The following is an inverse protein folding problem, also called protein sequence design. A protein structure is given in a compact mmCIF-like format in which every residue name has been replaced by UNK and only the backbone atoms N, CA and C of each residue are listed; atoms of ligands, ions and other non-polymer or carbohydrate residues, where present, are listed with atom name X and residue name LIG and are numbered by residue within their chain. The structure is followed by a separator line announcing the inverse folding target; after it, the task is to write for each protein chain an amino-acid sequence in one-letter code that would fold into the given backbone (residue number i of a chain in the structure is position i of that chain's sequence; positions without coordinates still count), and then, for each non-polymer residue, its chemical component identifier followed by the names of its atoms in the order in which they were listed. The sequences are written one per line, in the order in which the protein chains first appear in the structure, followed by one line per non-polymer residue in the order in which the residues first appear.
data_IF_316251953139
#
_entry.id   IF_316251953139
#
_cell.length_a   1.000
_cell.length_b   1.000
_cell.length_c   1.000
_cell.angle_alpha   90.00
_cell.angle_beta   90.00
_cell.angle_gamma   90.00
#
_symmetry.space_group_name_H-M   'P 1'
#
loop_
_entity.id
_entity.type
_entity.pdbx_description
1 polymer ?
#
# COMPACT_ATOMS: atom_id res chain seq x y z
N UNK A 1 16.91 12.08 -61.98
CA UNK A 1 17.35 12.51 -61.62
C UNK A 1 16.86 12.99 -60.46
N UNK A 2 15.77 14.02 -60.62
CA UNK A 2 15.11 14.71 -59.65
C UNK A 2 13.89 13.64 -59.22
N UNK A 3 13.35 13.11 -59.56
CA UNK A 3 11.98 11.75 -59.27
C UNK A 3 12.73 11.41 -58.42
N UNK A 4 13.76 10.52 -58.60
CA UNK A 4 14.80 9.52 -58.15
C UNK A 4 14.79 10.15 -55.97
N UNK A 5 15.27 11.34 -55.90
CA UNK A 5 15.32 11.60 -54.56
C UNK A 5 14.11 12.41 -54.32
N UNK A 6 13.15 12.15 -55.10
CA UNK A 6 12.06 12.26 -54.24
C UNK A 6 11.22 11.19 -53.69
N UNK A 7 11.16 9.57 -54.64
CA UNK A 7 10.74 9.00 -53.84
C UNK A 7 11.82 7.95 -52.80
N UNK A 8 13.00 8.57 -52.83
CA UNK A 8 13.82 8.01 -51.72
C UNK A 8 13.15 9.14 -50.20
N UNK A 9 13.17 10.27 -50.50
CA UNK A 9 12.79 11.13 -49.61
C UNK A 9 11.21 10.49 -49.01
N UNK A 10 10.08 10.37 -49.85
CA UNK A 10 8.93 9.80 -49.85
C UNK A 10 8.61 8.25 -48.96
N UNK A 11 9.90 7.29 -49.07
CA UNK A 11 9.87 6.06 -48.44
C UNK A 11 10.63 6.25 -47.29
N UNK A 12 11.44 7.01 -46.67
CA UNK A 12 12.15 7.74 -45.61
C UNK A 12 11.06 8.06 -44.49
N UNK A 13 10.17 9.35 -45.04
CA UNK A 13 8.76 9.24 -45.01
C UNK A 13 8.04 8.10 -44.28
N UNK A 14 7.84 7.78 -45.09
CA UNK A 14 6.56 6.32 -44.78
C UNK A 14 7.47 5.88 -43.96
N UNK A 15 8.76 5.31 -43.76
CA UNK A 15 9.22 4.53 -42.81
C UNK A 15 9.65 4.93 -41.43
N UNK A 16 9.85 6.47 -41.68
CA UNK A 16 9.50 6.83 -40.28
C UNK A 16 8.30 7.46 -39.49
N UNK A 17 7.25 7.16 -40.20
CA UNK A 17 5.84 7.40 -40.10
C UNK A 17 5.73 5.96 -39.03
N UNK A 18 5.69 4.70 -39.93
CA UNK A 18 5.64 3.14 -39.67
C UNK A 18 6.20 3.41 -38.41
N UNK A 19 7.65 3.50 -38.20
CA UNK A 19 8.43 3.75 -37.33
C UNK A 19 7.69 4.10 -36.04
N UNK A 20 7.16 5.04 -36.00
CA UNK A 20 6.38 5.78 -34.83
C UNK A 20 5.24 5.38 -34.46
N UNK A 21 4.42 4.19 -35.56
CA UNK A 21 3.30 3.84 -35.58
C UNK A 21 3.25 2.58 -34.34
N UNK A 22 4.96 1.91 -35.12
CA UNK A 22 5.13 0.59 -34.33
C UNK A 22 5.74 0.75 -33.38
N UNK A 23 6.41 1.92 -32.96
CA UNK A 23 7.25 1.70 -31.53
C UNK A 23 6.57 1.72 -30.44
N UNK A 24 6.54 0.40 -29.79
CA UNK A 24 5.80 -0.21 -28.48
C UNK A 24 5.28 0.67 -27.27
N UNK A 25 6.29 1.93 -27.33
CA UNK A 25 5.79 2.61 -25.77
C UNK A 25 5.00 3.75 -25.66
N UNK A 26 4.32 3.94 -26.94
CA UNK A 26 3.30 4.99 -26.57
C UNK A 26 1.56 4.72 -26.23
N UNK A 27 1.24 3.68 -26.45
CA UNK A 27 -0.15 3.66 -26.26
C UNK A 27 -0.82 2.32 -25.43
N UNK A 28 -0.03 1.33 -25.99
CA UNK A 28 -0.66 0.02 -25.70
C UNK A 28 0.23 -0.40 -23.91
N UNK A 29 1.41 -0.13 -23.90
CA UNK A 29 1.89 0.18 -22.53
C UNK A 29 1.28 0.91 -21.39
N UNK A 30 0.97 1.76 -22.08
CA UNK A 30 0.59 3.42 -20.89
C UNK A 30 -0.72 2.22 -20.31
N UNK A 31 -1.43 1.45 -21.84
CA UNK A 31 -2.73 0.98 -21.20
C UNK A 31 -2.70 -0.50 -20.18
N UNK A 32 -1.81 -0.69 -20.64
CA UNK A 32 -1.28 -2.46 -19.81
C UNK A 32 -1.15 -1.85 -18.25
N UNK A 33 0.19 -0.49 -18.39
CA UNK A 33 0.32 -0.41 -17.39
C UNK A 33 -0.48 0.31 -16.07
N UNK A 34 -1.39 0.79 -16.45
CA UNK A 34 -2.97 1.72 -16.00
C UNK A 34 -3.97 0.81 -15.49
N UNK A 35 -4.07 -0.60 -16.02
CA UNK A 35 -5.09 -1.78 -15.67
C UNK A 35 -3.71 -2.24 -14.60
N UNK A 36 -2.84 -2.90 -14.73
CA UNK A 36 -1.38 -3.16 -13.79
C UNK A 36 -1.60 -2.50 -12.14
N UNK A 37 -1.82 -1.00 -12.49
CA UNK A 37 -1.90 0.29 -11.38
C UNK A 37 -3.35 0.00 -10.57
N UNK A 38 -4.59 -0.19 -11.71
CA UNK A 38 -5.84 -0.47 -11.51
C UNK A 38 -6.31 -1.75 -10.11
N UNK A 39 -5.64 -3.24 -10.86
CA UNK A 39 -5.84 -4.15 -9.74
C UNK A 39 -5.06 -3.90 -8.87
N UNK A 40 -3.75 -3.24 -8.66
CA UNK A 40 -2.67 -3.51 -7.51
C UNK A 40 -3.80 -2.55 -6.32
N UNK A 41 -4.54 -1.73 -7.00
CA UNK A 41 -4.97 -0.42 -5.98
C UNK A 41 -6.51 -1.00 -5.32
N UNK A 42 -7.03 -1.75 -6.39
CA UNK A 42 -8.25 -2.38 -5.85
C UNK A 42 -7.59 -3.85 -4.19
N UNK A 43 -6.72 -4.32 -4.81
CA UNK A 43 -5.76 -5.24 -3.72
C UNK A 43 -5.77 -4.64 -2.47
N UNK A 44 -5.17 -3.43 -2.68
CA UNK A 44 -4.46 -2.52 -1.58
C UNK A 44 -5.71 -2.28 -0.75
N UNK A 45 -6.62 -1.46 -1.31
CA UNK A 45 -7.75 -1.13 -0.43
C UNK A 45 -8.22 -2.39 0.54
N UNK A 46 -9.19 -3.75 -0.28
CA UNK A 46 -9.03 -4.55 0.51
C UNK A 46 -7.98 -4.88 1.79
N UNK A 47 -6.38 -4.85 1.33
CA UNK A 47 -6.27 -4.97 2.66
C UNK A 47 -5.95 -4.29 3.68
N UNK A 48 -5.71 -2.90 3.28
CA UNK A 48 -5.86 -1.48 3.85
C UNK A 48 -7.24 -2.23 4.96
N UNK A 49 -8.58 -1.99 4.20
CA UNK A 49 -9.52 -2.06 5.27
C UNK A 49 -9.53 -3.05 6.23
N UNK A 50 -8.79 -4.24 5.94
CA UNK A 50 -8.40 -5.56 7.21
C UNK A 50 -7.30 -5.34 8.06
N UNK A 51 -6.51 -4.47 7.65
CA UNK A 51 -5.54 -3.90 8.72
C UNK A 51 -6.47 -2.92 9.50
N UNK A 52 -7.12 -2.12 8.91
CA UNK A 52 -7.80 -0.99 10.06
C UNK A 52 -9.04 -1.98 11.10
N UNK A 53 -9.18 -2.87 10.72
CA UNK A 53 -10.08 -4.14 11.29
C UNK A 53 -9.22 -4.29 12.56
N UNK A 54 -8.78 -4.97 11.67
CA UNK A 54 -7.37 -5.79 12.65
C UNK A 54 -6.80 -5.10 13.89
N UNK A 55 -6.58 -3.50 13.45
CA UNK A 55 -5.92 -2.86 14.54
C UNK A 55 -6.58 -2.50 15.41
N UNK A 56 -7.86 -2.22 15.15
CA UNK A 56 -9.19 -1.66 16.06
C UNK A 56 -9.35 -2.70 16.80
N UNK A 57 -9.30 -4.18 16.55
CA UNK A 57 -9.68 -5.35 17.45
C UNK A 57 -8.05 -5.73 18.57
N UNK A 58 -7.03 -5.42 18.00
CA UNK A 58 -5.83 -5.32 18.68
C UNK A 58 -5.87 -4.11 19.82
N UNK A 59 -6.68 -3.24 19.56
CA UNK A 59 -6.39 -1.93 20.49
C UNK A 59 -8.27 -2.37 21.42
N UNK A 60 -8.70 -2.83 20.88
CA UNK A 60 -9.98 -3.41 22.32
C UNK A 60 -9.50 -4.76 23.36
N UNK A 61 -9.11 -5.35 22.65
CA UNK A 61 -8.11 -6.59 22.83
C UNK A 61 -7.06 -5.98 24.33
N UNK A 62 -6.31 -4.78 23.72
CA UNK A 62 -5.22 -4.41 24.59
C UNK A 62 -6.03 -3.28 25.91
N UNK A 63 -6.65 -2.73 25.42
CA UNK A 63 -7.66 -2.04 26.11
C UNK A 63 -8.81 -2.88 27.34
N UNK A 64 -9.45 -3.75 27.06
CA UNK A 64 -9.79 -4.91 27.54
C UNK A 64 -9.11 -5.91 28.58
N UNK A 65 -7.77 -5.83 28.47
CA UNK A 65 -6.36 -6.27 29.38
C UNK A 65 -6.14 -5.52 30.19
N UNK A 66 -6.20 -4.25 30.18
CA UNK A 66 -5.90 -3.22 30.96
C UNK A 66 -6.90 -2.83 31.90
N UNK A 67 -7.90 -2.77 31.50
CA UNK A 67 -9.11 -2.30 32.64
C UNK A 67 -9.38 -4.03 33.44
N UNK A 68 -8.83 -4.90 33.06
CA UNK A 68 -8.83 -6.13 33.93
C UNK A 68 -7.64 -6.06 34.72
N UNK A 69 -6.46 -5.84 34.54
CA UNK A 69 -5.49 -5.77 35.35
C UNK A 69 -5.15 -4.87 36.11
N UNK A 70 -5.94 -3.55 35.71
CA UNK A 70 -6.73 -2.35 36.74
C UNK A 70 -7.07 -2.93 37.98
N UNK A 71 -8.06 -3.44 37.68
CA UNK A 71 -9.09 -4.18 38.39
C UNK A 71 -8.51 -4.98 39.56
N UNK A 72 -7.66 -5.94 38.83
CA UNK A 72 -6.77 -6.99 39.42
C UNK A 72 -6.24 -6.41 40.80
N UNK A 73 -5.40 -5.44 40.12
CA UNK A 73 -4.49 -4.47 41.22
C UNK A 73 -5.18 -3.71 41.92
N UNK A 74 -6.32 -3.03 41.82
CA UNK A 74 -6.83 -2.43 42.81
C UNK A 74 -8.13 -2.52 43.52
N UNK A 75 -8.47 -3.71 43.20
CA UNK A 75 -10.06 -4.27 44.17
C UNK A 75 -8.98 -5.88 44.80
N UNK A 76 -8.19 -6.67 44.50
CA UNK A 76 -7.55 -7.86 44.38
C UNK A 76 -6.18 -7.67 45.00
N UNK A 77 -5.12 -6.54 45.19
CA UNK A 77 -4.30 -6.58 45.45
C UNK A 77 -3.04 -7.46 44.62
N UNK A 78 -3.58 -8.11 43.70
CA UNK A 78 -2.99 -9.05 43.14
C UNK A 78 -1.61 -8.36 42.36
N UNK A 79 -0.57 -8.91 42.13
CA UNK A 79 1.12 -8.21 41.48
C UNK A 79 1.52 -9.47 40.81
N UNK A 80 2.38 -9.35 39.72
CA UNK A 80 3.01 -10.15 38.84
C UNK A 80 3.86 -11.04 39.73
N UNK A 81 3.97 -12.27 39.18
CA UNK A 81 5.11 -13.54 39.64
C UNK A 81 6.03 -12.74 39.10
N UNK A 82 6.98 -11.86 40.22
CA UNK A 82 8.45 -10.53 40.29
C UNK A 82 7.88 -9.42 40.15
N UNK A 83 7.08 -8.63 40.41
CA UNK A 83 7.30 -7.18 40.92
C UNK A 83 7.17 -6.56 41.83
N UNK A 84 7.81 -5.63 42.66
CA UNK A 84 8.04 -5.25 43.85
C UNK A 84 6.71 -3.81 43.92
N UNK A 85 5.65 -4.40 44.82
CA UNK A 85 5.12 -2.96 45.31
C UNK A 85 5.46 -1.79 46.14
N UNK A 86 5.14 -0.85 45.59
CA UNK A 86 5.54 0.23 47.12
C UNK A 86 4.83 1.29 47.12
N UNK A 87 3.95 1.11 48.35
CA UNK A 87 2.73 2.20 48.36
C UNK A 87 3.39 3.27 49.27
N UNK A 88 2.94 3.98 49.10
CA UNK A 88 3.90 5.45 49.38
C UNK A 88 3.11 5.99 50.70
N UNK A 89 2.92 5.48 51.85
CA UNK A 89 2.07 6.47 52.62
C UNK A 89 2.49 7.59 53.43
N UNK A 90 1.76 8.93 53.27
CA UNK A 90 1.99 10.30 53.38
C UNK A 90 1.29 10.05 54.74
N UNK A 91 2.63 10.83 55.72
CA UNK A 91 2.02 11.20 56.74
C UNK A 91 1.35 12.07 57.39
#
# INVERSE_FOLDING_TARGET
MRFIVLLILLGLLISLQYSIWIKPNGLKELQRLNRIIAQQQEENQGLLERNQFLNAEVQDLKNGLEAIEERARSELGMIKKNETFFQVIEK
#
